data_IF_737509553634
#
_entry.id   IF_737509553634
#
_cell.length_a   1.000
_cell.length_b   1.000
_cell.length_c   1.000
_cell.angle_alpha   90.00
_cell.angle_beta   90.00
_cell.angle_gamma   90.00
#
_symmetry.space_group_name_H-M   'P 1'
#
loop_
_entity.id
_entity.type
_entity.pdbx_description
1 polymer ?
#
# COMPACT_ATOMS: atom_id res chain seq x y z
N UNK A 1 23.46 -21.45 -20.12
CA UNK A 1 22.27 -22.19 -20.28
C UNK A 1 22.09 -22.41 -18.64
N UNK A 2 21.00 -21.98 -18.19
CA UNK A 2 20.42 -22.76 -16.67
C UNK A 2 19.08 -22.25 -16.75
N UNK A 3 18.17 -22.98 -16.94
CA UNK A 3 17.03 -22.76 -17.17
C UNK A 3 16.65 -24.42 -16.46
N UNK A 4 16.66 -24.32 -15.15
CA UNK A 4 16.13 -25.60 -14.10
C UNK A 4 16.63 -25.29 -12.55
N UNK A 5 15.43 -24.42 -11.87
CA UNK A 5 14.48 -24.52 -11.00
C UNK A 5 13.37 -25.31 -11.38
N UNK A 6 13.02 -26.60 -10.56
CA UNK A 6 11.95 -27.31 -11.01
C UNK A 6 11.08 -26.19 -11.03
N UNK A 7 10.76 -25.69 -11.83
CA UNK A 7 9.37 -25.05 -12.08
C UNK A 7 8.27 -26.07 -12.48
N UNK A 8 7.25 -26.03 -11.73
CA UNK A 8 5.96 -26.97 -11.84
C UNK A 8 5.47 -26.91 -13.54
N UNK A 9 5.37 -27.83 -13.94
CA UNK A 9 4.93 -27.95 -15.52
C UNK A 9 3.69 -26.82 -15.56
N UNK A 10 3.02 -27.38 -15.01
CA UNK A 10 1.42 -26.06 -14.61
C UNK A 10 1.62 -25.16 -14.83
N UNK A 11 3.16 -24.34 -14.08
CA UNK A 11 3.22 -22.78 -14.05
C UNK A 11 3.79 -22.37 -15.13
N UNK A 12 4.55 -23.34 -16.23
CA UNK A 12 5.33 -23.39 -17.29
C UNK A 12 4.11 -22.95 -18.33
N UNK A 13 3.24 -23.74 -18.57
CA UNK A 13 2.06 -24.06 -19.29
C UNK A 13 1.06 -22.50 -19.40
N UNK A 14 0.81 -22.26 -17.70
CA UNK A 14 -0.02 -21.15 -17.53
C UNK A 14 0.78 -19.77 -17.94
N UNK A 15 2.16 -20.09 -17.67
CA UNK A 15 2.66 -18.23 -18.16
C UNK A 15 3.06 -18.62 -19.57
N UNK A 16 2.71 -19.43 -20.10
CA UNK A 16 2.74 -19.30 -21.85
C UNK A 16 1.74 -19.31 -22.38
N UNK A 17 0.72 -19.44 -22.14
CA UNK A 17 -0.75 -19.68 -22.30
C UNK A 17 -0.87 -17.97 -21.76
N UNK A 18 -0.62 -17.26 -21.05
CA UNK A 18 -0.81 -16.23 -20.58
C UNK A 18 -0.16 -14.39 -21.85
N UNK A 19 1.02 -15.26 -22.20
CA UNK A 19 1.72 -14.41 -22.98
C UNK A 19 1.25 -14.65 -24.11
N UNK A 20 0.71 -15.59 -24.93
CA UNK A 20 -0.15 -15.74 -26.30
C UNK A 20 -1.00 -14.88 -26.34
N UNK A 21 -2.16 -15.50 -25.23
CA UNK A 21 -3.21 -14.59 -24.71
C UNK A 21 -3.09 -12.76 -25.05
N UNK A 22 -1.84 -12.20 -24.20
CA UNK A 22 -0.88 -10.69 -24.26
C UNK A 22 -0.91 -10.40 -25.93
N UNK A 23 -0.14 -11.42 -26.74
CA UNK A 23 0.03 -11.25 -27.61
C UNK A 23 -1.25 -10.83 -28.63
N UNK A 24 -2.41 -11.77 -28.66
CA UNK A 24 -3.61 -12.13 -29.22
C UNK A 24 -4.31 -10.53 -29.29
N UNK A 25 -4.13 -10.27 -27.50
CA UNK A 25 -4.96 -8.37 -27.39
C UNK A 25 -4.06 -7.22 -28.22
N UNK A 26 -2.89 -7.38 -29.03
CA UNK A 26 -2.48 -6.58 -29.59
C UNK A 26 -2.67 -6.73 -30.86
N UNK A 27 -3.91 -7.58 -31.76
CA UNK A 27 -4.12 -7.69 -32.70
C UNK A 27 -6.13 -7.64 -33.11
N UNK A 28 -6.29 -7.63 -31.81
CA UNK A 28 -8.10 -7.45 -31.74
C UNK A 28 -8.45 -6.07 -32.41
N UNK A 29 -9.93 -6.05 -31.96
CA UNK A 29 -9.95 -4.92 -32.17
C UNK A 29 -10.86 -4.13 -30.63
N UNK A 30 -10.52 -4.89 -29.82
CA UNK A 30 -11.18 -4.70 -28.64
C UNK A 30 -9.65 -4.27 -27.57
N UNK A 31 -9.58 -2.53 -27.48
CA UNK A 31 -8.64 -1.93 -26.93
C UNK A 31 -8.54 -2.47 -25.15
N UNK A 32 -7.64 -3.57 -25.09
CA UNK A 32 -7.15 -3.75 -23.55
C UNK A 32 -5.95 -3.08 -22.80
N UNK A 33 -6.54 -2.36 -21.85
CA UNK A 33 -5.17 -2.18 -21.15
C UNK A 33 -4.94 -3.10 -20.01
N UNK A 34 -3.30 -3.51 -20.26
CA UNK A 34 -2.89 -4.51 -18.89
C UNK A 34 -2.19 -3.57 -17.95
N UNK A 35 -2.42 -3.49 -16.75
CA UNK A 35 -1.57 -3.01 -15.64
C UNK A 35 -1.17 -3.92 -14.59
N UNK A 36 0.57 -4.38 -14.39
CA UNK A 36 0.63 -5.32 -13.57
C UNK A 36 1.90 -4.31 -12.64
N UNK A 37 1.49 -5.25 -11.50
CA UNK A 37 2.04 -4.45 -10.52
C UNK A 37 3.20 -5.43 -9.70
N UNK A 38 4.11 -5.46 -9.64
CA UNK A 38 5.29 -6.45 -8.48
C UNK A 38 6.17 -5.52 -7.50
N UNK A 39 6.30 -6.17 -6.72
CA UNK A 39 7.40 -5.48 -5.73
C UNK A 39 8.54 -6.24 -6.07
N UNK A 40 8.91 -7.50 -6.72
CA UNK A 40 10.19 -8.39 -6.99
C UNK A 40 10.48 -8.48 -8.62
N UNK A 41 10.56 -6.91 -9.19
CA UNK A 41 10.37 -6.78 -10.76
C UNK A 41 11.30 -7.74 -11.03
N UNK A 42 12.89 -7.93 -10.32
CA UNK A 42 14.30 -8.63 -10.69
C UNK A 42 13.90 -9.99 -11.07
N UNK A 43 12.66 -10.68 -10.72
CA UNK A 43 12.43 -12.27 -10.60
C UNK A 43 11.04 -12.77 -11.97
N UNK A 44 11.33 -11.84 -12.63
CA UNK A 44 10.39 -11.29 -13.97
C UNK A 44 11.13 -11.92 -15.20
N UNK A 45 10.77 -13.00 -16.14
CA UNK A 45 11.39 -13.48 -16.77
C UNK A 45 11.21 -12.54 -18.17
N UNK A 46 12.39 -13.33 -19.23
CA UNK A 46 13.00 -11.86 -19.76
C UNK A 46 11.40 -11.96 -21.25
N UNK A 47 10.50 -12.55 -21.24
CA UNK A 47 9.19 -12.82 -21.96
C UNK A 47 8.52 -11.98 -21.82
N UNK A 48 7.76 -11.74 -19.98
CA UNK A 48 7.14 -10.74 -19.84
C UNK A 48 7.82 -9.37 -20.13
N UNK A 49 8.81 -9.11 -19.53
CA UNK A 49 9.84 -8.26 -19.77
C UNK A 49 9.21 -7.68 -21.05
N UNK A 50 9.50 -8.04 -22.09
CA UNK A 50 9.07 -7.83 -23.50
C UNK A 50 8.01 -6.62 -23.77
N UNK A 51 6.55 -7.97 -23.10
CA UNK A 51 5.72 -7.40 -23.75
C UNK A 51 5.15 -5.92 -22.42
N UNK A 52 5.37 -5.97 -21.11
CA UNK A 52 5.66 -4.62 -20.69
C UNK A 52 6.77 -4.22 -20.47
N UNK A 53 6.31 -3.21 -21.70
CA UNK A 53 6.93 -1.91 -22.48
C UNK A 53 7.45 -1.15 -21.38
N UNK A 54 6.60 -0.32 -21.19
CA UNK A 54 6.44 0.79 -19.89
C UNK A 54 6.33 0.39 -18.57
N UNK A 55 7.39 0.51 -17.66
CA UNK A 55 7.73 0.61 -16.37
C UNK A 55 8.12 1.78 -15.55
N UNK A 56 7.20 2.07 -14.51
CA UNK A 56 7.37 3.14 -13.52
C UNK A 56 7.54 2.15 -12.20
N UNK A 57 9.15 2.88 -11.92
CA UNK A 57 9.57 2.69 -10.29
C UNK A 57 8.44 3.17 -9.61
N UNK A 58 7.68 3.03 -8.64
CA UNK A 58 6.59 3.43 -7.64
C UNK A 58 7.56 3.41 -6.21
N UNK A 59 8.35 4.61 -5.89
CA UNK A 59 9.49 4.46 -4.65
C UNK A 59 8.32 5.68 -3.53
N UNK A 60 9.33 5.83 -2.45
CA UNK A 60 8.60 6.01 -1.46
C UNK A 60 7.85 7.48 -1.60
N UNK A 61 7.08 8.15 -1.13
CA UNK A 61 6.00 9.20 -1.50
C UNK A 61 7.17 10.26 -0.91
N UNK A 62 7.11 11.34 -1.49
CA UNK A 62 8.05 12.50 -1.31
C UNK A 62 7.67 13.62 -0.10
N UNK A 63 7.63 14.30 0.09
CA UNK A 63 7.38 15.51 1.33
C UNK A 63 5.86 15.82 1.36
N UNK A 64 5.67 16.14 -0.06
CA UNK A 64 4.37 16.63 -0.59
C UNK A 64 3.29 16.04 -0.74
N UNK A 65 3.51 14.41 -1.03
CA UNK A 65 3.01 13.28 -1.51
C UNK A 65 2.50 12.76 0.12
N UNK A 66 3.75 12.92 1.28
CA UNK A 66 3.37 12.22 2.20
C UNK A 66 2.05 13.51 3.23
N UNK A 67 2.27 14.27 2.92
CA UNK A 67 1.53 15.76 2.63
C UNK A 67 -0.31 15.46 2.94
N UNK A 68 -0.45 15.19 1.44
CA UNK A 68 -1.30 15.12 0.93
C UNK A 68 -2.18 13.93 1.27
N UNK A 69 -1.29 12.65 1.71
CA UNK A 69 -1.35 11.31 2.20
C UNK A 69 -1.84 11.48 3.39
N UNK A 70 -1.50 12.56 4.54
CA UNK A 70 -1.93 12.47 5.63
C UNK A 70 -3.04 13.58 5.75
N UNK A 71 -3.45 14.40 5.00
CA UNK A 71 -4.56 15.67 5.10
C UNK A 71 -5.76 14.68 3.88
N UNK A 72 -5.32 13.55 3.40
CA UNK A 72 -6.33 12.24 2.99
C UNK A 72 -7.10 11.33 4.25
N UNK A 73 -5.93 10.97 4.95
CA UNK A 73 -5.80 10.27 5.83
C UNK A 73 -7.18 10.85 7.18
N UNK A 74 -6.36 11.77 7.37
CA UNK A 74 -7.13 12.93 9.00
C UNK A 74 -7.48 14.22 8.02
N UNK A 75 -8.39 13.85 7.22
CA UNK A 75 -9.25 15.17 6.73
C UNK A 75 -9.45 16.24 8.03
N UNK A 76 -9.41 17.74 7.09
CA UNK A 76 -9.93 18.85 7.89
C UNK A 76 -11.39 18.59 8.57
N UNK A 77 -11.08 18.62 9.94
CA UNK A 77 -12.13 18.68 11.05
C UNK A 77 -12.11 17.31 11.56
N UNK A 78 -11.08 16.45 11.40
CA UNK A 78 -10.47 15.32 13.08
C UNK A 78 -9.92 16.25 13.87
N UNK A 79 -9.01 17.24 13.60
CA UNK A 79 -8.63 18.41 15.04
C UNK A 79 -8.41 19.67 14.50
N UNK A 80 -8.34 20.15 15.31
CA UNK A 80 -7.98 22.01 14.95
C UNK A 80 -6.51 22.00 15.11
N UNK A 81 -6.03 22.70 13.94
CA UNK A 81 -4.63 23.07 13.74
C UNK A 81 -3.48 22.20 13.46
N UNK A 82 -3.81 21.14 12.71
CA UNK A 82 -3.37 20.44 11.94
C UNK A 82 -2.26 20.50 11.27
N UNK A 83 -1.00 20.76 10.91
CA UNK A 83 0.32 20.97 10.43
C UNK A 83 0.72 19.76 9.15
N UNK A 84 0.31 19.08 8.11
CA UNK A 84 0.76 18.48 7.54
C UNK A 84 1.81 18.64 7.01
N UNK A 85 2.29 19.66 6.07
CA UNK A 85 3.33 19.99 5.85
C UNK A 85 5.19 19.82 6.94
N UNK A 86 4.39 20.08 8.22
CA UNK A 86 5.33 19.69 9.44
C UNK A 86 5.32 18.29 9.61
N UNK A 87 3.68 17.54 9.73
CA UNK A 87 3.96 15.95 10.14
C UNK A 87 4.53 15.20 8.62
N UNK A 88 4.50 15.50 7.68
CA UNK A 88 5.19 14.94 6.79
C UNK A 88 6.54 15.43 6.57
N UNK A 89 7.24 16.24 7.08
CA UNK A 89 8.68 16.29 8.10
C UNK A 89 9.03 15.60 8.73
N UNK A 90 8.42 14.38 9.75
CA UNK A 90 8.91 13.76 10.51
C UNK A 90 8.68 12.46 10.12
N UNK A 91 7.98 12.05 9.07
CA UNK A 91 7.60 10.58 8.47
C UNK A 91 8.89 10.69 7.31
N UNK A 92 9.76 11.23 7.18
CA UNK A 92 10.68 10.74 6.01
C UNK A 92 11.02 9.06 5.86
N UNK A 93 11.20 8.81 4.80
CA UNK A 93 11.29 7.03 4.51
C UNK A 93 10.04 6.11 4.49
N UNK A 94 8.85 7.13 5.23
CA UNK A 94 7.85 6.17 5.13
C UNK A 94 6.92 5.94 4.11
N UNK A 95 6.01 4.63 3.91
CA UNK A 95 5.56 4.24 2.98
C UNK A 95 3.98 4.78 3.06
N UNK A 96 2.99 4.79 1.93
CA UNK A 96 1.87 5.17 2.50
C UNK A 96 0.71 4.56 3.56
N UNK A 97 1.56 2.83 3.70
CA UNK A 97 0.82 2.24 4.73
C UNK A 97 1.27 2.43 5.77
N UNK A 98 2.76 3.03 6.44
CA UNK A 98 2.95 3.62 7.74
C UNK A 98 2.22 4.54 8.29
N UNK A 99 1.69 5.50 7.15
CA UNK A 99 1.34 6.77 7.70
C UNK A 99 -0.34 6.70 7.63
N UNK A 100 -1.06 5.41 7.20
CA UNK A 100 -1.79 5.34 6.87
C UNK A 100 -2.28 4.28 8.43
N UNK A 101 -1.39 4.03 9.01
CA UNK A 101 -1.50 3.13 10.41
C UNK A 101 -1.28 4.10 11.46
N UNK A 102 -0.49 4.93 10.98
CA UNK A 102 -0.39 6.28 12.10
C UNK A 102 -1.64 7.07 12.19
N UNK A 103 -2.24 7.29 11.44
CA UNK A 103 -3.51 8.43 11.05
C UNK A 103 -4.66 7.26 11.78
N UNK A 104 -4.85 6.01 11.58
CA UNK A 104 -5.72 5.08 12.47
C UNK A 104 -5.50 4.84 13.72
N UNK A 105 -3.75 5.01 14.45
CA UNK A 105 -3.60 5.40 16.33
C UNK A 105 -4.31 6.29 16.42
N UNK A 106 -3.51 7.63 15.53
CA UNK A 106 -4.19 8.91 16.45
C UNK A 106 -5.57 9.12 16.38
N UNK A 107 -6.19 8.57 15.55
CA UNK A 107 -7.94 8.26 15.38
C UNK A 107 -8.26 7.89 16.77
N UNK A 108 -7.74 6.26 17.07
CA UNK A 108 -8.07 5.33 18.27
C UNK A 108 -7.73 6.46 19.59
N UNK A 109 -7.25 6.99 19.96
CA UNK A 109 -6.68 7.83 20.58
C UNK A 109 -7.36 8.54 21.78
N UNK A 110 -8.66 8.92 21.34
CA UNK A 110 -9.44 9.54 22.15
C UNK A 110 -10.25 8.44 22.70
N UNK A 111 -10.58 7.43 22.13
CA UNK A 111 -11.39 6.32 22.26
C UNK A 111 -10.92 5.47 23.63
N UNK A 112 -9.67 5.07 23.76
CA UNK A 112 -8.41 5.13 24.34
C UNK A 112 -8.11 5.48 25.58
N UNK A 113 -8.49 6.89 25.65
CA UNK A 113 -8.52 7.68 27.06
C UNK A 113 -10.31 7.47 27.56
N UNK A 114 -11.16 7.92 26.86
CA UNK A 114 -12.23 7.45 27.61
C UNK A 114 -12.51 6.04 28.06
N UNK A 115 -11.87 4.88 27.42
CA UNK A 115 -11.94 3.52 27.76
C UNK A 115 -11.23 3.35 29.52
N UNK A 116 -9.65 3.93 29.36
CA UNK A 116 -9.19 4.41 30.68
C UNK A 116 -9.91 4.88 32.02
N UNK A 117 -10.60 6.28 31.53
CA UNK A 117 -11.64 6.91 31.98
C UNK A 117 -12.83 6.10 32.99
N UNK A 118 -13.41 5.45 32.28
CA UNK A 118 -14.23 4.55 32.87
C UNK A 118 -14.03 3.40 33.41
N UNK A 119 -13.42 2.63 32.87
CA UNK A 119 -12.53 1.35 33.89
C UNK A 119 -12.11 1.84 35.40
N UNK A 120 -11.11 3.50 35.17
CA UNK A 120 -10.68 4.12 36.52
C UNK A 120 -11.97 4.81 37.43
N UNK A 121 -13.19 4.97 36.65
CA UNK A 121 -14.10 5.50 37.59
C UNK A 121 -14.97 3.95 37.80
N UNK A 122 -14.92 2.75 37.40
CA UNK A 122 -15.62 1.53 38.01
C UNK A 122 -14.43 1.25 39.41
N UNK A 123 -13.03 1.53 39.08
CA UNK A 123 -12.24 1.49 40.16
C UNK A 123 -12.40 1.90 41.30
N UNK A 124 -12.92 3.04 41.49
CA UNK A 124 -13.49 4.28 42.61
C UNK A 124 -14.86 3.70 43.22
N UNK A 125 -15.38 3.49 42.27
CA UNK A 125 -16.84 3.29 42.68
C UNK A 125 -16.67 1.80 43.86
N UNK A 126 -15.96 0.49 43.33
CA UNK A 126 -15.99 -0.06 44.75
C UNK A 126 -15.12 -0.43 45.57
N UNK A 127 -14.08 0.56 45.20
CA UNK A 127 -13.17 0.82 47.07
C UNK A 127 -14.03 2.01 47.81
N UNK A 128 -15.52 2.58 47.01
CA UNK A 128 -16.13 3.47 48.30
C UNK A 128 -17.41 2.40 48.89
N UNK A 129 -17.47 1.01 48.48
CA UNK A 129 -18.49 0.33 49.27
C UNK A 129 -17.72 -0.88 50.20
#
# INVERSE_FOLDING_TARGET
>A
SARGGEEHEGSRRMKTELLIQMDGLLRDTDQVFLLAASNIPWELDSAMLRRLEKRILVGLPNLNARAAMLETYLPHGFAQGIDYEKLAGFTEDWSGSDLRLLCKEAAMHPLRRLMASIEGSHARENESK
#
